data_IF_930370894669
#
_entry.id   IF_930370894669
#
_cell.length_a   1.000
_cell.length_b   1.000
_cell.length_c   1.000
_cell.angle_alpha   90.00
_cell.angle_beta   90.00
_cell.angle_gamma   90.00
#
_symmetry.space_group_name_H-M   'P 1'
#
loop_
_entity.id
_entity.type
_entity.pdbx_description
1 polymer ?
#
# COMPACT_ATOMS: atom_id res chain seq x y z
N UNK A 1 -21.65 -11.51 -10.79
CA UNK A 1 -20.72 -10.60 -10.83
C UNK A 1 -21.04 -10.13 -9.00
N UNK A 2 -20.19 -10.20 -8.44
CA UNK A 2 -20.21 -9.84 -6.73
C UNK A 2 -19.04 -8.11 -7.07
N UNK A 3 -20.16 -7.26 -6.56
CA UNK A 3 -19.01 -6.23 -6.40
C UNK A 3 -18.47 -6.20 -5.30
N UNK A 4 -17.00 -6.09 -5.21
CA UNK A 4 -16.93 -5.65 -3.43
C UNK A 4 -15.98 -4.09 -3.21
N UNK A 5 -16.55 -3.75 -2.14
CA UNK A 5 -15.64 -2.29 -2.02
C UNK A 5 -14.49 -2.51 -1.19
N UNK A 6 -13.65 -1.50 -1.44
CA UNK A 6 -12.35 -1.54 -0.59
C UNK A 6 -12.83 -0.61 0.42
N UNK A 7 -11.69 -0.76 1.64
CA UNK A 7 -12.42 -0.29 2.64
C UNK A 7 -11.60 1.14 2.56
N UNK A 8 -12.32 2.40 3.10
CA UNK A 8 -11.95 3.77 2.81
C UNK A 8 -10.51 3.71 3.63
N UNK A 9 -9.36 4.46 2.89
CA UNK A 9 -8.22 4.87 3.61
C UNK A 9 -8.20 6.02 4.36
N UNK A 10 -7.92 6.31 5.39
CA UNK A 10 -7.68 7.42 6.23
C UNK A 10 -6.64 8.87 5.33
N UNK A 11 -6.75 10.10 5.69
CA UNK A 11 -6.35 11.07 4.55
C UNK A 11 -4.68 10.76 4.92
N UNK A 12 -4.14 11.08 4.04
CA UNK A 12 -2.64 11.41 5.02
C UNK A 12 -2.33 12.74 5.42
N UNK A 13 -1.67 12.67 6.82
CA UNK A 13 -1.51 13.38 8.21
C UNK A 13 -0.14 13.38 8.47
N UNK A 14 0.45 14.53 8.74
CA UNK A 14 1.99 14.96 9.12
C UNK A 14 1.76 14.64 10.49
N UNK A 15 2.87 13.51 10.51
CA UNK A 15 2.99 13.13 12.02
C UNK A 15 1.98 11.98 12.90
N UNK A 16 0.72 11.67 12.22
CA UNK A 16 -0.48 11.09 12.38
C UNK A 16 0.05 9.56 12.20
N UNK A 17 1.14 8.96 11.85
CA UNK A 17 1.47 7.43 11.72
C UNK A 17 1.70 7.60 13.18
N UNK A 18 2.11 8.17 13.95
CA UNK A 18 2.77 8.35 15.69
C UNK A 18 1.39 8.43 16.60
N UNK A 19 0.33 8.96 16.25
CA UNK A 19 -0.41 8.88 17.24
C UNK A 19 -1.53 7.39 17.80
N UNK A 20 -1.32 7.25 19.11
CA UNK A 20 -1.61 6.19 19.69
C UNK A 20 -3.20 6.68 20.06
N UNK A 21 -4.47 6.06 19.24
CA UNK A 21 -5.77 5.97 19.35
C UNK A 21 -6.94 5.80 18.25
N UNK A 22 -6.65 6.16 17.22
CA UNK A 22 -7.50 6.35 16.24
C UNK A 22 -6.97 5.74 14.82
N UNK A 23 -5.84 5.16 14.61
CA UNK A 23 -5.63 5.57 13.40
C UNK A 23 -5.18 4.25 12.48
N UNK A 24 -6.43 3.89 12.15
CA UNK A 24 -7.03 2.72 11.22
C UNK A 24 -6.17 2.80 9.86
N UNK A 25 -5.27 2.34 9.83
CA UNK A 25 -4.11 2.43 8.52
C UNK A 25 -4.41 3.90 7.62
N UNK A 26 -3.43 4.80 8.04
CA UNK A 26 -3.58 6.01 7.08
C UNK A 26 -2.65 5.80 5.71
N UNK A 27 -3.48 6.26 4.72
CA UNK A 27 -2.78 6.57 3.15
C UNK A 27 -1.57 7.15 2.94
N UNK A 28 -0.61 6.11 2.38
CA UNK A 28 1.09 6.85 2.52
C UNK A 28 0.76 7.14 1.04
N UNK A 29 0.16 6.24 0.11
CA UNK A 29 -0.07 6.61 -1.01
C UNK A 29 -0.48 5.61 -2.04
N UNK A 30 -1.18 5.67 -2.98
CA UNK A 30 -1.76 5.16 -3.97
C UNK A 30 -2.14 5.14 -5.08
N UNK A 31 -1.91 4.15 -6.10
CA UNK A 31 -1.80 4.47 -7.30
C UNK A 31 -2.64 3.03 -8.57
N UNK A 32 -3.26 3.66 -9.38
CA UNK A 32 -4.28 2.58 -10.39
C UNK A 32 -5.36 1.56 -9.33
N UNK A 33 -5.81 2.06 -8.22
CA UNK A 33 -6.42 1.53 -6.90
C UNK A 33 -7.79 1.57 -6.99
N UNK A 34 -8.50 0.18 -7.15
CA UNK A 34 -9.79 0.02 -7.31
C UNK A 34 -10.57 0.47 -6.05
N UNK A 35 -11.79 1.65 -6.46
CA UNK A 35 -12.70 1.49 -4.97
C UNK A 35 -13.48 0.62 -5.17
N UNK A 36 -13.84 -0.09 -6.14
CA UNK A 36 -14.81 -1.29 -5.97
C UNK A 36 -14.04 -2.17 -7.10
N UNK A 37 -14.17 -3.59 -7.24
CA UNK A 37 -13.88 -4.66 -7.99
C UNK A 37 -14.29 -5.62 -7.86
N UNK A 38 -14.30 -6.33 -9.18
CA UNK A 38 -15.19 -7.71 -9.21
C UNK A 38 -14.35 -8.43 -8.82
N UNK A 39 -14.59 -9.18 -7.69
CA UNK A 39 -13.93 -10.70 -6.64
C UNK A 39 -13.48 -11.95 -7.74
N UNK A 40 -14.47 -11.73 -8.46
CA UNK A 40 -14.53 -13.24 -9.32
C UNK A 40 -13.46 -13.47 -10.50
N UNK A 41 -13.03 -11.59 -11.06
CA UNK A 41 -12.53 -11.62 -11.83
C UNK A 41 -10.66 -10.82 -11.60
N UNK A 42 -10.84 -9.86 -11.24
CA UNK A 42 -10.18 -9.12 -10.35
C UNK A 42 -9.40 -10.00 -9.36
N UNK A 43 -8.13 -9.22 -8.29
CA UNK A 43 -7.17 -9.82 -7.44
C UNK A 43 -6.69 -8.58 -7.03
N UNK A 44 -6.73 -8.85 -5.60
CA UNK A 44 -5.99 -7.88 -4.72
C UNK A 44 -5.23 -9.22 -4.22
N UNK A 45 -3.84 -8.92 -3.57
CA UNK A 45 -2.82 -9.63 -2.69
C UNK A 45 -2.66 -8.54 -1.85
N UNK A 46 -2.36 -8.68 -0.33
CA UNK A 46 -1.85 -7.79 0.73
C UNK A 46 -0.95 -8.73 1.70
N UNK A 47 0.09 -8.02 1.90
CA UNK A 47 1.17 -8.31 2.95
C UNK A 47 1.35 -7.16 4.03
N UNK A 48 1.51 -7.83 5.38
CA UNK A 48 2.52 -6.57 6.34
C UNK A 48 3.37 -6.96 6.17
N UNK A 49 4.24 -5.32 6.51
CA UNK A 49 5.83 -5.44 6.56
C UNK A 49 6.07 -5.89 7.67
N UNK A 50 5.50 -5.90 8.84
CA UNK A 50 5.92 -6.85 9.84
C UNK A 50 5.94 -8.15 9.71
N UNK A 51 5.16 -9.18 9.13
CA UNK A 51 5.04 -10.07 8.74
C UNK A 51 6.22 -10.68 7.49
N UNK A 52 6.73 -9.79 7.33
CA UNK A 52 7.45 -10.15 5.78
C UNK A 52 9.00 -10.08 6.41
N UNK A 53 9.05 -8.95 7.19
CA UNK A 53 9.95 -9.07 8.49
C UNK A 53 10.56 -10.17 8.99
N UNK A 54 9.16 -10.57 9.91
CA UNK A 54 9.43 -11.45 10.38
C UNK A 54 10.08 -13.04 10.17
N UNK A 55 9.39 -13.42 8.45
CA UNK A 55 9.53 -14.13 7.87
C UNK A 55 11.46 -14.20 7.03
N UNK A 56 11.52 -12.98 6.72
CA UNK A 56 13.23 -12.96 6.62
C UNK A 56 13.26 -11.54 6.36
N UNK A 57 13.93 -11.32 7.51
CA UNK A 57 13.88 -9.78 7.63
C UNK A 57 15.49 -9.17 6.70
N UNK A 58 16.36 -10.02 6.59
CA UNK A 58 17.66 -9.68 6.35
C UNK A 58 17.15 -9.61 4.42
N UNK A 59 16.40 -10.41 3.96
CA UNK A 59 15.61 -10.58 2.57
C UNK A 59 14.86 -9.25 2.49
N UNK A 60 14.21 -8.80 3.62
CA UNK A 60 13.52 -7.70 3.62
C UNK A 60 14.20 -6.38 3.36
N UNK A 61 15.08 -6.01 4.39
CA UNK A 61 16.16 -5.39 4.28
C UNK A 61 17.06 -4.85 3.10
N UNK A 62 17.14 -5.90 2.50
CA UNK A 62 17.89 -5.92 1.07
C UNK A 62 17.18 -5.50 0.02
N UNK A 63 15.91 -6.08 -0.01
CA UNK A 63 15.23 -5.31 -0.70
C UNK A 63 15.03 -3.87 -0.46
N UNK A 64 14.14 -3.64 0.46
CA UNK A 64 14.05 -1.86 1.16
C UNK A 64 15.43 -1.48 0.39
N UNK A 65 16.42 -1.61 0.71
CA UNK A 65 17.64 -0.69 0.52
C UNK A 65 18.18 -0.84 -1.21
N UNK A 66 17.94 -1.89 -2.11
CA UNK A 66 17.67 -2.10 -3.28
C UNK A 66 16.70 -0.71 -4.03
N UNK A 67 15.75 -0.76 -3.47
CA UNK A 67 14.64 0.57 -4.23
C UNK A 67 14.88 1.26 -3.91
N UNK A 68 14.85 1.10 -2.65
CA UNK A 68 14.90 2.71 -1.42
C UNK A 68 15.84 3.61 -1.03
N UNK A 69 17.07 2.57 -1.37
CA UNK A 69 18.53 3.56 -1.62
C UNK A 69 18.90 2.45 0.04
N UNK A 70 20.27 2.95 0.24
CA UNK A 70 21.55 1.95 0.67
C UNK A 70 20.84 2.32 2.24
N UNK A 71 20.71 4.04 2.37
CA UNK A 71 20.61 4.03 3.77
C UNK A 71 18.59 4.15 4.10
N UNK A 72 17.74 3.17 3.08
CA UNK A 72 16.24 3.58 3.53
C UNK A 72 16.96 2.54 4.53
N UNK A 73 15.70 2.60 5.66
CA UNK A 73 14.97 2.04 6.66
C UNK A 73 13.64 1.11 6.60
N UNK A 74 13.77 0.09 6.70
CA UNK A 74 12.44 -0.74 7.20
C UNK A 74 11.33 -0.34 7.29
N UNK A 75 11.71 0.68 8.84
CA UNK A 75 10.64 1.14 9.71
C UNK A 75 10.34 2.38 9.28
N UNK A 76 11.20 2.65 8.35
CA UNK A 76 10.42 4.45 7.91
C UNK A 76 10.30 4.39 5.98
N UNK A 77 9.82 3.64 5.86
CA UNK A 77 9.70 3.61 4.56
C UNK A 77 8.86 5.34 3.84
N UNK A 78 7.78 5.82 4.77
CA UNK A 78 6.75 7.03 4.01
C UNK A 78 7.47 7.78 3.32
N UNK A 79 8.94 8.32 3.73
CA UNK A 79 9.34 9.19 3.24
C UNK A 79 9.72 8.72 1.29
N UNK A 80 10.12 8.02 1.05
CA UNK A 80 11.21 6.76 0.15
C UNK A 80 9.85 6.57 -0.90
N UNK A 81 8.23 6.25 -0.19
CA UNK A 81 7.24 6.18 -0.88
C UNK A 81 6.71 7.14 -1.84
N UNK A 82 6.67 7.51 -1.10
CA UNK A 82 6.03 9.01 -1.25
C UNK A 82 6.77 10.20 -2.62
N UNK A 83 8.04 9.95 -2.15
CA UNK A 83 8.69 10.68 -3.25
C UNK A 83 9.11 9.75 -4.52
N UNK A 84 9.05 8.43 -4.21
CA UNK A 84 9.16 7.85 -5.66
C UNK A 84 7.93 7.90 -7.22
N UNK A 85 8.61 7.75 -7.68
CA UNK A 85 7.62 7.26 -8.98
C UNK A 85 6.68 6.46 -8.48
N UNK A 86 5.21 6.14 -9.49
CA UNK A 86 4.20 4.62 -8.83
C UNK A 86 5.19 3.60 -9.42
N UNK A 87 5.41 3.64 -10.76
CA UNK A 87 6.20 2.58 -11.18
C UNK A 87 7.42 1.85 -10.61
N UNK A 88 8.21 2.73 -10.39
CA UNK A 88 9.20 2.04 -8.87
C UNK A 88 8.74 1.86 -7.83
N UNK A 89 7.53 2.19 -7.35
CA UNK A 89 6.97 1.87 -5.87
C UNK A 89 6.12 0.51 -6.49
N UNK A 90 5.21 0.43 -7.70
CA UNK A 90 4.85 -1.09 -8.03
C UNK A 90 5.79 -2.03 -7.75
N UNK A 91 6.54 -1.72 -8.45
CA UNK A 91 8.07 -2.96 -9.08
C UNK A 91 8.47 -3.24 -7.88
N UNK A 92 8.77 -2.21 -6.53
CA UNK A 92 9.30 -2.19 -5.60
C UNK A 92 8.35 -3.39 -4.22
N UNK A 93 7.33 -2.82 -4.46
CA UNK A 93 6.29 -3.71 -3.58
C UNK A 93 5.94 -5.23 -4.06
N UNK A 94 5.81 -5.70 -5.10
CA UNK A 94 6.02 -6.32 -5.98
C UNK A 94 6.91 -7.55 -5.64
N UNK A 95 8.72 -6.92 -5.39
CA UNK A 95 9.72 -7.78 -5.20
C UNK A 95 9.40 -8.26 -3.57
N UNK A 96 8.69 -7.01 -2.89
CA UNK A 96 8.82 -6.91 -0.97
C UNK A 96 7.66 -7.91 -0.53
N UNK A 97 6.22 -7.92 -1.56
CA UNK A 97 5.59 -9.18 -0.94
C UNK A 97 5.91 -10.40 -1.46
N UNK A 98 6.94 -10.19 -1.94
CA UNK A 98 7.11 -11.63 -3.18
C UNK A 98 5.84 -12.59 -4.34
N UNK A 99 5.17 -10.97 -4.44
CA UNK A 99 4.07 -11.51 -5.00
C UNK A 99 4.58 -12.20 -6.32
N UNK A 100 3.11 -12.97 -6.85
CA UNK A 100 3.24 -13.81 -8.57
C UNK A 100 3.70 -12.47 -9.18
N UNK A 101 4.61 -12.94 -10.00
CA UNK A 101 5.82 -12.18 -11.21
C UNK A 101 4.73 -12.14 -12.51
N UNK A 102 4.21 -13.60 -12.68
CA UNK A 102 3.37 -13.72 -13.59
C UNK A 102 1.61 -13.28 -14.24
N UNK A 103 1.33 -12.13 -12.71
CA UNK A 103 0.61 -11.34 -12.98
C UNK A 103 1.22 -9.90 -13.19
N UNK A 104 0.36 -9.30 -13.87
CA UNK A 104 0.50 -8.25 -14.14
C UNK A 104 -0.19 -7.14 -13.29
N UNK A 105 0.17 -6.86 -12.25
CA UNK A 105 0.11 -6.07 -10.99
C UNK A 105 0.06 -4.83 -11.67
N UNK A 106 -1.34 -4.06 -11.81
CA UNK A 106 -1.67 -2.51 -12.53
C UNK A 106 -1.47 -1.56 -11.18
N UNK A 107 -1.71 -2.15 -10.08
CA UNK A 107 -1.78 -0.90 -8.98
C UNK A 107 -1.21 -1.22 -7.92
N UNK A 108 -1.37 -0.10 -6.43
CA UNK A 108 -1.18 -0.27 -5.20
C UNK A 108 -1.90 0.15 -4.05
N UNK A 109 -1.98 0.20 -3.25
CA UNK A 109 -2.27 1.13 -2.24
C UNK A 109 -0.81 0.85 -1.08
N UNK A 110 -0.29 1.38 -0.45
CA UNK A 110 0.04 1.43 0.66
C UNK A 110 -0.74 1.88 2.46
N UNK A 111 -1.14 1.48 3.03
CA UNK A 111 -1.26 2.29 4.06
C UNK A 111 -0.14 2.16 5.17
N UNK A 112 -0.10 3.05 6.00
CA UNK A 112 0.75 2.84 7.21
C UNK A 112 -0.37 2.95 8.81
N UNK A 113 0.47 2.79 9.94
CA UNK A 113 0.42 2.61 11.20
C UNK A 113 1.01 2.43 12.06
N UNK A 114 1.18 2.71 13.58
CA UNK A 114 2.09 2.05 14.41
C UNK A 114 1.37 0.80 15.39
N UNK A 115 2.36 -0.03 15.76
CA UNK A 115 1.21 -0.93 16.47
C UNK A 115 1.94 -0.58 17.77
N UNK A 116 1.63 -1.70 18.89
CA UNK A 116 1.50 -0.96 20.36
C UNK A 116 2.95 -1.03 20.87
N UNK A 117 3.80 -0.93 20.42
CA UNK A 117 5.24 -0.69 20.51
C UNK A 117 6.18 0.66 20.22
N UNK A 118 5.34 0.95 19.45
CA UNK A 118 5.32 2.11 18.91
C UNK A 118 6.21 1.95 17.28
N UNK A 119 5.99 1.00 17.18
CA UNK A 119 6.80 0.66 15.79
C UNK A 119 5.88 0.61 14.46
N UNK A 120 6.56 1.64 13.05
CA UNK A 120 5.23 1.87 12.12
C UNK A 120 5.51 0.13 11.89
N UNK A 121 3.75 -0.26 11.01
CA UNK A 121 4.00 -0.61 10.18
C UNK A 121 3.27 -0.24 9.26
N UNK A 122 3.35 -1.40 7.68
CA UNK A 122 2.66 -0.70 6.97
C UNK A 122 1.99 -2.16 5.84
N UNK A 123 0.84 -1.89 5.48
CA UNK A 123 -0.17 -2.41 4.71
C UNK A 123 0.34 -2.30 3.32
N UNK A 124 0.65 -3.00 2.49
CA UNK A 124 0.98 -3.65 1.25
C UNK A 124 0.13 -4.14 0.36
N UNK A 125 -1.00 -3.24 -0.63
CA UNK A 125 -1.88 -4.10 -1.56
C UNK A 125 -1.56 -3.73 -3.03
N UNK A 126 -1.41 -5.16 -3.61
CA UNK A 126 -1.13 -4.87 -5.18
C UNK A 126 -2.76 -5.01 -5.80
N UNK A 127 -2.86 -4.40 -7.12
CA UNK A 127 -3.99 -4.92 -7.66
C UNK A 127 -3.95 -5.05 -8.94
N UNK A 128 -4.19 -6.46 -9.26
CA UNK A 128 -4.61 -6.76 -10.61
C UNK A 128 -5.99 -6.73 -11.72
N UNK A 129 -5.95 -6.27 -12.32
CA UNK A 129 -7.29 -6.11 -13.22
C UNK A 129 -7.16 -6.69 -14.46
N UNK A 130 -8.57 -7.84 -14.52
CA UNK A 130 -8.96 -8.52 -15.61
C UNK A 130 -9.17 -8.06 -16.95
N UNK A 131 -8.99 -8.35 -17.82
CA UNK A 131 -9.09 -7.41 -19.46
C UNK A 131 -10.20 -7.44 -19.37
N UNK A 132 -11.30 -8.13 -18.87
CA UNK A 132 -12.97 -8.20 -19.23
C UNK A 132 -14.00 -7.87 -17.76
N UNK A 133 -12.58 -6.91 -16.90
CA UNK A 133 -13.48 -6.01 -15.85
C UNK A 133 -13.71 -4.63 -16.33
N UNK A 134 -14.68 -4.04 -15.83
CA UNK A 134 -14.81 -2.50 -16.21
C UNK A 134 -14.41 -1.81 -14.98
N UNK A 135 -13.88 -2.48 -14.15
CA UNK A 135 -13.14 -1.92 -12.82
C UNK A 135 -12.60 -0.52 -12.81
N UNK A 136 -13.24 0.32 -12.87
CA UNK A 136 -12.33 1.70 -12.36
C UNK A 136 -11.07 1.66 -11.38
N UNK A 137 -10.28 2.52 -11.49
CA UNK A 137 -9.15 2.53 -11.17
C UNK A 137 -8.74 4.51 -10.43
N UNK A 138 -8.39 4.43 -9.61
CA UNK A 138 -8.00 5.92 -8.76
C UNK A 138 -6.53 5.66 -8.56
N UNK A 139 -6.20 7.34 -8.88
CA UNK A 139 -4.65 7.79 -7.79
C UNK A 139 -5.37 8.25 -6.44
N UNK A 140 -4.49 8.56 -5.96
CA UNK A 140 -4.58 9.58 -4.61
C UNK A 140 -5.46 10.69 -4.75
N UNK A 141 -5.16 11.58 -5.93
CA UNK A 141 -6.07 12.54 -5.76
C UNK A 141 -7.60 12.08 -6.59
N UNK A 142 -8.48 12.88 -5.72
CA UNK A 142 -9.87 12.15 -6.21
C UNK A 142 -10.49 10.66 -6.09
N UNK A 143 -9.83 9.94 -5.27
CA UNK A 143 -10.22 8.98 -4.96
C UNK A 143 -11.56 8.78 -4.00
N UNK A 144 -12.97 8.02 -4.32
CA UNK A 144 -13.40 7.87 -3.60
C UNK A 144 -13.35 6.46 -2.27
N UNK A 145 -12.24 6.10 -2.69
CA UNK A 145 -11.71 5.23 -1.43
C UNK A 145 -10.85 6.12 0.01
N UNK A 146 -10.58 7.21 -0.49
CA UNK A 146 -9.93 7.99 0.57
C UNK A 146 -10.66 9.08 0.98
N UNK A 147 -10.95 8.81 2.70
CA UNK A 147 -11.47 10.37 3.72
C UNK A 147 -10.81 11.18 2.86
N UNK A 148 -12.25 12.31 2.97
CA UNK A 148 -11.86 13.21 2.77
C UNK A 148 -11.20 14.43 3.95
N UNK A 149 -10.08 15.14 4.20
CA UNK A 149 -9.95 16.08 5.70
C UNK A 149 -11.16 17.40 5.66
N UNK A 150 -11.98 16.92 6.65
CA UNK A 150 -13.30 18.20 7.23
C UNK A 150 -12.26 18.95 7.88
N UNK A 151 -11.86 19.98 7.36
CA UNK A 151 -11.71 20.78 8.44
C UNK A 151 -12.86 21.88 9.00
N UNK A 152 -12.91 21.84 10.27
CA UNK A 152 -13.87 22.83 10.65
C UNK A 152 -13.78 24.30 10.73
#
# INVERSE_FOLDING_TARGET
>A
MALYYVDPANPPGSGKLMSIGTASNMLIKQFNFPHIYDNEKDEIETDWSDHIERRDYNKYRTLVEKHFGKNAHPNNLHPYIEQNSDEKNLKALIEICDADRKIEWVGYRVLGTVDGSGWNVYEFKLFWKHPDTETEMFSATDAPNVLKKVYP
#
